data_IF_818235734588
#
_entry.id   IF_818235734588
#
_cell.length_a   1.000
_cell.length_b   1.000
_cell.length_c   1.000
_cell.angle_alpha   90.00
_cell.angle_beta   90.00
_cell.angle_gamma   90.00
#
_symmetry.space_group_name_H-M   'P 1'
#
loop_
_entity.id
_entity.type
_entity.pdbx_description
1 polymer ?
#
# COMPACT_ATOMS: atom_id res chain seq x y z
N UNK A 1 28.17 4.51 1.92
CA UNK A 1 28.26 6.24 2.05
C UNK A 1 27.11 6.07 1.05
N UNK A 2 25.52 6.32 1.11
CA UNK A 2 24.33 5.72 0.26
C UNK A 2 23.45 7.30 0.12
N UNK A 3 23.85 8.31 0.12
CA UNK A 3 23.47 8.74 -0.70
C UNK A 3 22.42 9.22 -1.26
N UNK A 4 22.28 8.40 -2.29
CA UNK A 4 20.78 8.13 -3.07
C UNK A 4 19.67 7.67 -2.86
N UNK A 5 20.36 6.74 -1.89
CA UNK A 5 18.89 5.88 -1.29
C UNK A 5 18.05 7.18 -0.45
N UNK A 6 18.87 7.86 0.48
CA UNK A 6 18.53 8.60 1.27
C UNK A 6 17.43 10.07 0.72
N UNK A 7 18.16 10.30 -0.39
CA UNK A 7 17.70 11.34 -1.10
C UNK A 7 16.02 11.06 -2.09
N UNK A 8 16.23 9.68 -2.52
CA UNK A 8 14.95 9.25 -3.09
C UNK A 8 13.56 8.38 -1.99
N UNK A 9 14.28 8.06 -0.89
CA UNK A 9 12.97 8.01 -0.37
C UNK A 9 12.31 9.56 0.42
N UNK A 10 12.96 10.67 0.74
CA UNK A 10 12.52 11.69 0.89
C UNK A 10 12.00 12.36 -0.50
N UNK A 11 12.25 11.90 -1.70
CA UNK A 11 11.43 12.58 -2.80
C UNK A 11 10.52 12.15 -2.60
N UNK A 12 10.30 10.51 -2.49
CA UNK A 12 8.58 9.80 -2.30
C UNK A 12 8.12 10.34 -1.64
N UNK A 13 8.79 10.97 -0.05
CA UNK A 13 8.07 11.14 1.09
C UNK A 13 7.11 12.52 1.03
N UNK A 14 7.67 13.59 -0.14
CA UNK A 14 7.02 14.87 0.10
C UNK A 14 6.62 14.71 -1.46
N UNK A 15 6.48 13.90 -2.40
CA UNK A 15 5.42 13.30 -3.41
C UNK A 15 4.65 12.73 -2.85
N UNK A 16 3.88 11.97 -1.72
CA UNK A 16 2.84 11.77 -1.31
C UNK A 16 2.43 12.59 -0.27
N UNK A 17 2.92 13.60 0.36
CA UNK A 17 2.53 14.39 0.99
C UNK A 17 1.55 15.73 0.56
N UNK A 18 2.61 15.49 -1.20
CA UNK A 18 1.55 16.67 -1.86
C UNK A 18 0.42 16.10 -2.73
N UNK A 19 0.30 15.06 -2.69
CA UNK A 19 -1.03 14.15 -3.21
C UNK A 19 -2.01 14.04 -2.10
N UNK A 20 -1.46 13.23 -1.02
CA UNK A 20 -2.17 13.91 0.21
C UNK A 20 -3.00 15.67 0.62
N UNK A 21 -2.18 16.22 0.34
CA UNK A 21 -2.70 17.52 0.49
C UNK A 21 -3.89 17.66 -0.56
N UNK A 22 -3.57 17.26 -1.77
CA UNK A 22 -4.76 17.81 -2.91
C UNK A 22 -5.56 17.02 -2.92
N UNK A 23 -5.45 15.94 -2.27
CA UNK A 23 -6.84 15.02 -1.91
C UNK A 23 -7.86 15.55 -0.70
N UNK A 24 -6.99 16.02 0.27
CA UNK A 24 -7.57 16.65 1.47
C UNK A 24 -8.51 18.36 0.94
N UNK A 25 -7.72 19.06 -0.07
CA UNK A 25 -8.46 20.10 -0.32
C UNK A 25 -9.89 19.58 -1.92
N UNK A 26 -9.72 18.33 -2.14
CA UNK A 26 -11.03 18.25 -2.73
C UNK A 26 -12.00 17.74 -1.74
N UNK A 27 -11.88 16.72 -1.34
CA UNK A 27 -12.30 16.59 -0.18
C UNK A 27 -13.21 17.81 1.05
N UNK A 28 -12.53 18.49 0.80
CA UNK A 28 -12.98 20.40 1.69
C UNK A 28 -14.00 20.66 0.44
N UNK A 29 -13.45 21.19 -0.55
CA UNK A 29 -14.33 21.50 -1.17
C UNK A 29 -15.34 21.04 -1.51
N UNK A 30 -15.92 20.05 -1.57
CA UNK A 30 -17.18 19.01 -1.82
C UNK A 30 -17.39 18.63 -0.69
N UNK A 31 -17.47 18.82 0.58
CA UNK A 31 -17.58 18.51 1.94
C UNK A 31 -19.58 18.46 2.53
N UNK A 32 -20.10 19.15 1.69
CA UNK A 32 -21.65 19.27 1.65
C UNK A 32 -22.12 18.16 0.85
N UNK A 33 -21.49 17.48 -0.18
CA UNK A 33 -21.71 16.84 -1.43
C UNK A 33 -21.63 15.32 -0.81
N UNK A 34 -22.48 14.74 -0.28
CA UNK A 34 -22.85 13.55 -0.14
C UNK A 34 -21.86 12.27 -1.76
N UNK A 35 -22.55 12.68 -2.31
CA UNK A 35 -22.29 11.96 -3.49
C UNK A 35 -20.93 12.14 -4.49
N UNK A 36 -20.28 13.16 -4.31
CA UNK A 36 -18.88 13.58 -4.19
C UNK A 36 -17.93 12.93 -3.76
N UNK A 37 -18.29 13.01 -2.00
CA UNK A 37 -17.68 12.21 -0.96
C UNK A 37 -17.55 11.07 -1.30
N UNK A 38 -18.78 9.77 -2.14
CA UNK A 38 -18.78 8.60 -1.82
C UNK A 38 -17.88 8.39 -3.09
N UNK A 39 -17.88 9.13 -4.41
CA UNK A 39 -16.92 9.26 -5.72
C UNK A 39 -15.71 9.30 -5.81
N UNK A 40 -15.14 10.05 -4.56
CA UNK A 40 -14.26 10.24 -3.75
C UNK A 40 -13.62 8.81 -3.47
N UNK A 41 -14.61 8.25 -2.58
CA UNK A 41 -13.82 7.21 -1.80
C UNK A 41 -13.83 5.88 -2.49
N UNK A 42 -14.87 5.88 -3.69
CA UNK A 42 -14.95 4.58 -4.42
C UNK A 42 -13.07 5.27 -5.58
N UNK A 43 -12.92 6.07 -5.80
CA UNK A 43 -11.86 6.60 -6.27
C UNK A 43 -10.51 5.89 -5.49
N UNK A 44 -10.31 6.66 -4.38
CA UNK A 44 -9.28 5.76 -3.62
C UNK A 44 -9.29 4.41 -3.45
N UNK A 45 -10.78 3.62 -3.37
CA UNK A 45 -10.93 2.04 -3.13
C UNK A 45 -9.97 1.40 -4.44
N UNK A 46 -10.68 1.82 -5.38
CA UNK A 46 -9.91 1.59 -7.10
C UNK A 46 -8.53 1.54 -7.13
N UNK A 47 -8.15 2.93 -6.76
CA UNK A 47 -6.92 2.88 -6.90
C UNK A 47 -5.75 2.47 -6.09
N UNK A 48 -6.20 1.92 -4.85
CA UNK A 48 -6.18 0.84 -4.07
C UNK A 48 -5.67 -0.35 -4.18
N UNK A 49 -7.11 -0.92 -4.79
CA UNK A 49 -7.24 -2.27 -5.35
C UNK A 49 -5.72 -2.24 -6.37
N UNK A 50 -6.17 -1.46 -7.11
CA UNK A 50 -4.97 -2.19 -8.22
C UNK A 50 -3.68 -1.74 -7.93
N UNK A 51 -3.27 -0.54 -7.31
CA UNK A 51 -2.02 -0.77 -6.39
C UNK A 51 -1.18 -1.88 -5.62
N UNK A 52 -3.10 -2.39 -4.78
CA UNK A 52 -2.45 -4.09 -4.15
C UNK A 52 -2.49 -5.11 -5.12
N UNK A 53 -3.28 -5.35 -6.17
CA UNK A 53 -3.44 -6.49 -6.78
C UNK A 53 -2.32 -6.29 -8.16
N UNK A 54 -2.02 -5.52 -8.39
CA UNK A 54 -0.73 -5.10 -9.37
C UNK A 54 0.45 -4.89 -9.08
N UNK A 55 0.93 -4.10 -8.80
CA UNK A 55 2.57 -3.23 -8.33
C UNK A 55 2.43 -4.30 -7.09
N UNK A 56 2.13 -4.08 -5.89
CA UNK A 56 2.31 -4.23 -4.55
C UNK A 56 2.67 -6.33 -5.03
N UNK A 57 2.17 -6.73 -5.41
CA UNK A 57 1.93 -7.93 -5.35
C UNK A 57 3.83 -8.29 -6.23
N UNK A 58 3.63 -7.62 -7.28
CA UNK A 58 4.84 -7.74 -7.85
C UNK A 58 6.06 -7.24 -7.25
N UNK A 59 6.16 -6.36 -6.29
CA UNK A 59 7.59 -6.13 -5.00
C UNK A 59 7.25 -6.75 -3.61
N UNK A 60 6.41 -7.75 -4.25
CA UNK A 60 7.04 -9.01 -2.92
C UNK A 60 7.67 -9.32 -2.80
N UNK A 61 8.50 -9.52 -1.41
CA UNK A 61 10.23 -10.22 -1.73
C UNK A 61 9.98 -11.57 -2.35
N UNK A 62 10.65 -12.26 -2.49
CA UNK A 62 10.36 -13.70 -3.67
C UNK A 62 11.29 -14.61 -2.13
N UNK A 63 12.00 -13.83 -1.07
CA UNK A 63 13.12 -14.54 0.04
C UNK A 63 11.94 -14.42 1.34
N UNK A 64 12.02 -15.27 2.40
CA UNK A 64 11.25 -15.26 3.59
C UNK A 64 11.76 -14.42 4.79
N UNK A 65 13.40 -14.00 4.41
CA UNK A 65 13.68 -12.95 5.45
C UNK A 65 13.37 -12.31 5.17
N UNK A 66 13.32 -11.16 4.11
CA UNK A 66 12.91 -9.58 3.51
C UNK A 66 11.71 -9.80 3.37
N UNK A 67 10.39 -10.97 3.43
CA UNK A 67 9.19 -11.18 3.55
C UNK A 67 8.82 -11.03 5.29
N UNK A 68 9.61 -11.50 5.93
CA UNK A 68 9.34 -11.50 7.30
C UNK A 68 9.43 -10.18 7.84
N UNK A 69 10.60 -9.14 7.21
CA UNK A 69 10.60 -8.11 7.62
C UNK A 69 9.83 -6.96 7.20
N UNK A 70 9.29 -7.30 6.14
CA UNK A 70 8.08 -6.70 5.45
C UNK A 70 7.48 -6.37 6.13
N UNK A 71 6.77 -8.08 6.51
CA UNK A 71 5.57 -8.52 7.52
C UNK A 71 5.52 -7.73 9.23
N UNK A 72 7.07 -7.40 9.47
CA UNK A 72 7.19 -7.31 10.62
C UNK A 72 6.75 -5.62 10.69
N UNK A 73 7.40 -4.70 9.70
CA UNK A 73 6.89 -3.08 9.80
C UNK A 73 5.29 -3.11 9.59
N UNK A 74 4.70 -3.77 8.40
CA UNK A 74 3.25 -3.60 8.53
C UNK A 74 2.46 -3.98 9.66
N UNK A 75 3.21 -4.90 10.65
CA UNK A 75 2.59 -5.14 11.91
C UNK A 75 3.09 -3.78 12.66
N UNK A 76 4.42 -3.41 12.69
CA UNK A 76 4.64 -2.45 14.04
C UNK A 76 4.06 -0.90 13.77
N UNK A 77 3.68 -0.39 12.20
CA UNK A 77 3.28 0.81 11.64
C UNK A 77 2.18 0.85 11.21
N UNK A 78 1.34 0.20 11.52
CA UNK A 78 -0.42 -0.18 11.52
C UNK A 78 -0.66 0.33 10.16
N UNK A 79 -1.23 -0.26 9.67
CA UNK A 79 -1.64 -0.32 7.72
C UNK A 79 -1.43 -1.71 6.88
N UNK A 80 -2.55 -2.62 7.46
CA UNK A 80 -2.53 -3.78 6.27
C UNK A 80 -3.41 -2.41 5.11
N UNK A 81 -2.50 -3.08 4.15
CA UNK A 81 -3.35 -2.82 2.56
C UNK A 81 -4.56 -3.66 3.01
N UNK A 82 -5.49 -3.27 2.60
CA UNK A 82 -7.25 -4.38 2.97
C UNK A 82 -6.57 -5.75 2.20
N UNK A 83 -5.71 -6.62 2.56
CA UNK A 83 -5.90 -7.59 1.73
C UNK A 83 -6.72 -9.09 2.42
N UNK A 84 -7.47 -9.34 1.96
CA UNK A 84 -8.74 -10.36 2.28
C UNK A 84 -8.03 -11.38 2.94
N UNK A 85 -8.20 -11.41 4.30
CA UNK A 85 -7.58 -12.74 5.18
C UNK A 85 -7.04 -14.14 4.38
N UNK A 86 -8.53 -14.12 3.71
CA UNK A 86 -8.08 -15.79 2.67
C UNK A 86 -7.12 -15.45 1.94
N UNK A 87 -6.33 -14.56 1.05
CA UNK A 87 -5.28 -14.57 0.13
C UNK A 87 -3.74 -14.81 0.56
N UNK A 88 -3.98 -13.92 2.32
CA UNK A 88 -2.74 -14.16 3.05
C UNK A 88 -2.65 -15.70 3.34
N UNK A 89 -4.04 -16.35 3.60
CA UNK A 89 -3.89 -17.98 3.86
C UNK A 89 -3.44 -18.63 3.05
N UNK A 90 -3.88 -18.42 1.58
CA UNK A 90 -3.19 -18.75 0.18
C UNK A 90 -1.78 -18.73 -0.36
N UNK A 91 -1.49 -17.10 0.29
CA UNK A 91 0.00 -17.01 0.11
C UNK A 91 1.07 -17.73 0.75
N UNK A 92 0.34 -18.19 1.88
CA UNK A 92 1.17 -18.92 2.90
C UNK A 92 0.96 -20.45 2.57
N UNK A 93 -0.05 -21.24 2.37
CA UNK A 93 -0.41 -22.16 2.20
C UNK A 93 0.50 -22.83 0.51
N UNK A 94 0.67 -22.07 0.05
CA UNK A 94 1.20 -22.12 -1.11
C UNK A 94 2.42 -22.38 -0.86
N UNK A 95 3.37 -22.08 -0.26
CA UNK A 95 4.84 -21.94 -0.18
C UNK A 95 5.18 -22.85 0.34
N UNK A 96 4.45 -23.93 0.76
CA UNK A 96 4.95 -24.91 2.20
C UNK A 96 4.57 -26.52 0.60
N UNK A 97 5.06 -26.00 -0.54
CA UNK A 97 5.31 -27.42 -1.60
C UNK A 97 6.38 -27.54 -2.62
N UNK A 98 7.57 -26.53 -2.12
CA UNK A 98 8.44 -26.70 -2.82
C UNK A 98 9.74 -26.67 -1.46
N UNK A 99 9.97 -27.53 -1.10
CA UNK A 99 11.58 -27.85 -0.62
C UNK A 99 11.18 -28.91 0.34
N UNK A 100 10.87 -30.09 -0.59
CA UNK A 100 11.32 -31.37 -0.24
C UNK A 100 11.83 -32.14 -0.66
#
# INVERSE_FOLDING_TARGET
MDTNTDNQSTQLHNDLQSLTHLLRALAKNHHDDPIAMLAMLRTLEGLHQELREGLFQQALPDNRQALYNLLKDIEAKGGWPYIPRLRLRYILENWSDEDL
#
